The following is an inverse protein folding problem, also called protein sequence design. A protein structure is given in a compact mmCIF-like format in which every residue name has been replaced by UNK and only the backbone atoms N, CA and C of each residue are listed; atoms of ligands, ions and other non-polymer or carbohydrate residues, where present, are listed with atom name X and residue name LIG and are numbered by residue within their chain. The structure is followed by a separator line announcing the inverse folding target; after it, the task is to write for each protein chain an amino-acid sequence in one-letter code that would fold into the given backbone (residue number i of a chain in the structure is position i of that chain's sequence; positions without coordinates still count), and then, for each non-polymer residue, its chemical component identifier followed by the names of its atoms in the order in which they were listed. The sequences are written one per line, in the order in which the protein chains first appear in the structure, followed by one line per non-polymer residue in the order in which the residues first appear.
data_IF_237458538461
#
_entry.id   IF_237458538461
#
_cell.length_a   1.000
_cell.length_b   1.000
_cell.length_c   1.000
_cell.angle_alpha   90.00
_cell.angle_beta   90.00
_cell.angle_gamma   90.00
#
_symmetry.space_group_name_H-M   'P 1'
#
loop_
_entity.id
_entity.type
_entity.pdbx_description
1 polymer ?
#
# COMPACT_ATOMS: atom_id res chain seq x y z
N UNK A 1 16.25 -1.89 14.20
CA UNK A 1 15.18 -3.27 13.22
C UNK A 1 14.79 -2.42 12.31
N UNK A 2 15.12 -2.81 10.81
CA UNK A 2 14.06 -2.24 9.57
C UNK A 2 13.01 -2.98 10.02
N UNK A 3 11.97 -2.14 9.94
CA UNK A 3 10.15 -2.63 10.57
C UNK A 3 9.55 -2.54 8.94
N UNK A 4 10.13 -3.91 8.93
CA UNK A 4 8.95 -5.11 7.92
C UNK A 4 7.67 -4.90 7.78
N UNK A 5 6.77 -3.90 7.03
CA UNK A 5 5.79 -3.80 6.68
C UNK A 5 5.17 -5.03 5.57
N UNK A 6 4.00 -5.36 5.76
CA UNK A 6 3.10 -6.18 5.71
C UNK A 6 2.01 -5.66 4.56
N UNK A 7 2.42 -5.82 3.00
CA UNK A 7 1.32 -5.50 1.97
C UNK A 7 0.49 -6.97 1.69
N UNK A 8 -1.05 -6.53 2.33
CA UNK A 8 -1.84 -7.76 1.79
C UNK A 8 -2.99 -6.52 0.95
N UNK A 9 -2.98 -7.63 -0.21
CA UNK A 9 -3.50 -7.34 -1.72
C UNK A 9 -4.35 -8.91 -1.96
N UNK A 10 -5.15 -8.15 -3.04
CA UNK A 10 -5.79 -8.96 -3.61
C UNK A 10 -6.36 -8.23 -5.21
N UNK A 11 -7.27 -9.29 -6.10
CA UNK A 11 -6.78 -8.73 -7.55
C UNK A 11 -8.96 -8.38 -7.59
N UNK A 12 -9.10 -6.87 -8.04
CA UNK A 12 -10.11 -6.64 -7.94
C UNK A 12 -10.58 -6.32 -9.21
N UNK A 13 -11.66 -6.21 -10.18
CA UNK A 13 -11.94 -5.54 -11.35
C UNK A 13 -11.11 -4.78 -12.46
N UNK A 14 -9.38 -6.01 -12.56
CA UNK A 14 -8.50 -5.31 -13.35
C UNK A 14 -7.59 -4.74 -12.51
N UNK A 15 -7.65 -4.72 -11.40
CA UNK A 15 -6.74 -3.90 -10.54
C UNK A 15 -5.97 -4.75 -9.00
N UNK A 16 -4.80 -5.20 -8.94
CA UNK A 16 -4.02 -5.71 -7.50
C UNK A 16 -4.60 -4.15 -6.74
N UNK A 17 -5.76 -4.45 -5.60
CA UNK A 17 -5.53 -3.51 -4.74
C UNK A 17 -5.31 -4.33 -2.71
N UNK A 18 -4.42 -3.30 -2.44
CA UNK A 18 -3.92 -3.70 -1.02
C UNK A 18 -4.24 -2.57 -0.06
N UNK A 19 -3.30 -3.01 0.92
CA UNK A 19 -3.39 -2.30 2.17
C UNK A 19 -2.23 -2.73 3.20
N UNK A 20 -1.94 -1.51 3.55
CA UNK A 20 -0.76 -1.79 5.14
C UNK A 20 -0.97 -2.86 6.09
N UNK A 21 -0.56 -4.14 6.76
CA UNK A 21 -0.84 -4.70 7.63
C UNK A 21 -1.30 -3.78 8.90
N UNK A 22 -1.54 -3.51 9.82
CA UNK A 22 -1.66 -2.53 11.08
C UNK A 22 -1.19 -1.42 11.10
N UNK A 23 -1.76 -0.76 9.66
CA UNK A 23 -1.47 0.48 9.50
C UNK A 23 -3.07 1.49 8.84
N UNK A 24 -3.89 1.42 9.70
CA UNK A 24 -5.36 2.16 8.92
C UNK A 24 -4.98 3.45 7.94
N UNK A 25 -6.16 3.39 7.21
CA UNK A 25 -5.67 4.29 6.24
C UNK A 25 -4.50 4.05 5.07
N UNK A 26 -3.45 3.50 5.18
CA UNK A 26 -2.85 2.94 4.43
C UNK A 26 -3.11 2.08 3.03
N UNK A 27 -3.53 2.58 2.48
CA UNK A 27 -4.31 1.52 1.06
C UNK A 27 -4.15 2.41 -0.38
N UNK A 28 -3.49 1.58 -1.41
CA UNK A 28 -3.74 1.77 -2.58
C UNK A 28 -4.02 0.95 -3.97
N UNK A 29 -3.84 1.04 -5.17
CA UNK A 29 -4.67 -0.15 -6.18
C UNK A 29 -3.27 0.68 -7.23
N UNK A 30 -3.06 -0.84 -8.36
CA UNK A 30 -2.31 -0.38 -9.37
C UNK A 30 -2.86 -1.09 -10.53
N UNK A 31 -2.32 -1.47 -11.55
CA UNK A 31 -2.50 -2.19 -12.78
C UNK A 31 -1.62 -3.33 -12.83
N UNK A 32 -0.60 -3.21 -11.74
CA UNK A 32 0.65 -4.33 -11.80
C UNK A 32 0.94 -4.45 -10.35
N UNK A 33 1.52 -5.59 -9.99
CA UNK A 33 1.96 -5.59 -8.46
C UNK A 33 3.14 -4.69 -7.56
N UNK A 34 4.26 -4.49 -8.79
CA UNK A 34 5.10 -3.38 -8.60
C UNK A 34 4.40 -1.86 -8.24
N UNK A 35 3.48 -1.44 -9.35
CA UNK A 35 2.45 -0.28 -9.42
C UNK A 35 1.80 -0.02 -8.04
N UNK A 36 0.94 -1.06 -7.82
CA UNK A 36 0.66 -1.17 -6.27
C UNK A 36 1.32 -1.16 -5.37
N UNK A 37 2.78 -1.52 -4.98
CA UNK A 37 3.95 -1.13 -3.83
C UNK A 37 4.51 -0.23 -3.67
N UNK A 38 4.54 0.80 -5.39
CA UNK A 38 4.76 2.32 -5.75
C UNK A 38 3.85 2.94 -4.64
N UNK A 39 2.98 2.91 -5.10
CA UNK A 39 1.15 3.70 -4.85
C UNK A 39 1.11 3.47 -3.21
N UNK A 40 1.43 2.42 -2.50
CA UNK A 40 1.69 2.34 -1.09
C UNK A 40 2.33 2.97 -0.56
N UNK A 41 3.87 2.65 -1.16
CA UNK A 41 4.99 3.55 -0.42
C UNK A 41 4.46 5.10 -0.29
N UNK A 42 4.10 5.32 -1.38
CA UNK A 42 3.65 6.96 -1.57
C UNK A 42 2.35 7.42 -0.24
N UNK A 43 1.35 6.55 -0.48
CA UNK A 43 0.49 6.66 0.39
C UNK A 43 0.83 6.65 1.72
N UNK A 44 1.82 5.78 1.71
CA UNK A 44 2.47 5.69 3.38
C UNK A 44 3.37 6.74 3.84
N UNK A 45 4.04 7.27 2.81
CA UNK A 45 5.16 8.96 2.85
C UNK A 45 4.11 9.99 2.92
N UNK A 46 2.73 10.16 2.48
CA UNK A 46 1.50 10.60 2.47
C UNK A 46 0.97 11.26 4.23
N UNK A 47 1.04 9.76 4.65
CA UNK A 47 0.31 9.01 5.84
C UNK A 47 1.29 9.97 7.03
N UNK A 48 2.17 9.59 7.12
CA UNK A 48 3.55 10.38 7.99
C UNK A 48 3.75 11.68 8.06
N UNK A 49 3.42 12.00 6.89
CA UNK A 49 3.76 13.68 6.40
C UNK A 49 2.29 14.28 7.12
N UNK A 50 1.51 14.06 7.36
CA UNK A 50 0.22 14.31 7.55
C UNK A 50 0.48 14.02 9.15
N UNK A 51 0.76 13.48 9.73
CA UNK A 51 0.88 12.84 10.94
C UNK A 51 1.81 14.20 12.56
#
# INVERSE_FOLDING_TARGET
MLQSLVLEYWYDNGWFVGRLRGIPGVFSQGQTLSELEDNIRDAYKLMINEI
#
